data_IF_742361152444
#
_entry.id   IF_742361152444
#
_cell.length_a   1.000
_cell.length_b   1.000
_cell.length_c   1.000
_cell.angle_alpha   90.00
_cell.angle_beta   90.00
_cell.angle_gamma   90.00
#
_symmetry.space_group_name_H-M   'P 1'
#
loop_
_entity.id
_entity.type
_entity.pdbx_description
1 polymer ?
#
# COMPACT_ATOMS: atom_id res chain seq x y z
N UNK A 1 -26.81 -3.04 16.02
CA UNK A 1 -27.64 -2.90 14.61
C UNK A 1 -29.20 -2.62 14.20
N UNK A 2 -29.74 -1.16 13.76
CA UNK A 2 -31.44 -0.94 13.89
C UNK A 2 -31.49 -1.86 12.90
N UNK A 3 -32.52 -3.01 13.13
CA UNK A 3 -33.30 -3.46 12.00
C UNK A 3 -33.83 -2.45 11.28
N UNK A 4 -33.62 -2.34 9.92
CA UNK A 4 -34.16 -1.33 8.86
C UNK A 4 -36.06 -1.53 9.05
N UNK A 5 -36.62 -0.23 9.17
CA UNK A 5 -38.20 -0.20 8.83
C UNK A 5 -38.99 -1.38 6.98
N UNK A 6 -39.34 -1.80 7.77
CA UNK A 6 -40.27 -2.08 6.61
C UNK A 6 -40.60 -0.95 5.66
N UNK A 7 -39.90 -0.68 4.54
CA UNK A 7 -40.22 0.09 3.98
C UNK A 7 -39.15 1.64 3.85
N UNK A 8 -37.70 1.27 4.04
CA UNK A 8 -36.83 2.57 3.99
C UNK A 8 -35.86 1.59 2.42
N UNK A 9 -35.81 3.09 2.06
CA UNK A 9 -35.22 2.55 0.34
C UNK A 9 -33.43 1.66 0.35
N UNK A 10 -33.21 1.47 -0.41
CA UNK A 10 -31.89 0.90 -0.18
C UNK A 10 -30.42 2.15 -0.55
N UNK A 11 -31.32 3.60 -0.97
CA UNK A 11 -30.64 4.33 -0.95
C UNK A 11 -30.68 5.56 0.58
N UNK A 12 -32.01 5.25 0.81
CA UNK A 12 -31.54 5.37 2.61
C UNK A 12 -30.39 5.16 3.72
N UNK A 13 -30.87 3.78 3.21
CA UNK A 13 -30.09 2.95 4.17
C UNK A 13 -28.27 3.07 3.98
N UNK A 14 -28.15 2.99 2.34
CA UNK A 14 -26.31 3.37 2.09
C UNK A 14 -26.21 4.91 2.57
N UNK A 15 -27.12 5.76 2.36
CA UNK A 15 -27.19 7.28 3.11
C UNK A 15 -26.83 7.36 4.68
N UNK A 16 -27.78 6.59 5.42
CA UNK A 16 -27.03 6.55 6.74
C UNK A 16 -25.94 5.62 7.54
N UNK A 17 -25.56 4.79 6.75
CA UNK A 17 -24.35 4.05 6.60
C UNK A 17 -23.49 5.19 6.49
N UNK A 18 -23.17 6.19 5.68
CA UNK A 18 -21.93 6.87 5.02
C UNK A 18 -22.21 8.29 5.84
N UNK A 19 -23.14 8.36 7.01
CA UNK A 19 -23.29 9.42 7.93
C UNK A 19 -22.21 8.83 9.10
N UNK A 20 -21.03 9.91 9.61
CA UNK A 20 -20.26 9.68 11.26
C UNK A 20 -21.35 9.78 12.01
N UNK A 21 -21.69 8.77 12.74
CA UNK A 21 -22.36 9.14 14.10
C UNK A 21 -21.84 8.66 15.58
N UNK A 22 -21.94 9.07 16.85
CA UNK A 22 -21.75 8.21 17.76
C UNK A 22 -21.56 6.55 17.53
N UNK A 23 -22.21 6.14 16.93
CA UNK A 23 -22.44 4.30 16.82
C UNK A 23 -21.39 3.91 15.78
N UNK A 24 -20.96 4.55 14.55
CA UNK A 24 -20.11 4.32 13.34
C UNK A 24 -18.46 4.81 13.55
N UNK A 25 -18.32 5.74 14.48
CA UNK A 25 -17.04 6.34 14.65
C UNK A 25 -15.45 5.68 14.37
N UNK A 26 -15.84 4.49 15.10
CA UNK A 26 -14.73 3.25 15.10
C UNK A 26 -14.43 2.42 13.34
N UNK A 27 -15.84 2.60 13.30
CA UNK A 27 -15.77 1.21 11.91
C UNK A 27 -16.54 1.90 10.79
N UNK A 28 -16.55 3.03 10.61
CA UNK A 28 -17.33 4.30 9.49
C UNK A 28 -16.96 4.05 8.31
N UNK A 29 -17.94 2.61 7.89
CA UNK A 29 -17.97 1.97 6.23
C UNK A 29 -19.29 2.50 5.61
N UNK A 30 -19.31 2.24 4.65
CA UNK A 30 -20.54 2.21 3.48
C UNK A 30 -21.22 0.83 3.43
N UNK A 31 -22.32 1.09 3.24
CA UNK A 31 -23.44 -0.35 3.66
C UNK A 31 -23.40 -0.65 1.98
N UNK A 32 -21.99 -1.37 1.45
CA UNK A 32 -22.15 -1.60 0.22
C UNK A 32 -22.93 -2.70 0.01
N UNK A 33 -23.86 -3.48 0.60
CA UNK A 33 -24.88 -4.55 0.50
C UNK A 33 -26.02 -4.23 -0.09
N UNK A 34 -25.87 -2.30 0.64
CA UNK A 34 -27.34 -1.49 -0.08
C UNK A 34 -26.67 -1.55 -1.67
N UNK A 35 -25.48 -0.98 -1.98
CA UNK A 35 -25.81 -1.15 -3.45
C UNK A 35 -25.88 -2.53 -4.19
N UNK A 36 -25.40 -3.07 -3.61
CA UNK A 36 -26.01 -4.57 -4.71
C UNK A 36 -27.29 -4.99 -4.18
N UNK A 37 -27.85 -4.57 -3.55
CA UNK A 37 -29.55 -5.18 -3.18
C UNK A 37 -30.42 -3.69 -4.03
N UNK A 38 -29.99 -2.92 -4.72
CA UNK A 38 -30.58 -1.83 -5.14
C UNK A 38 -31.43 -1.78 -6.01
N UNK A 39 -32.39 -1.35 -6.11
CA UNK A 39 -33.15 -1.16 -7.27
C UNK A 39 -32.58 -0.16 -8.15
N UNK A 40 -32.89 -0.21 -9.37
CA UNK A 40 -32.36 0.73 -10.41
C UNK A 40 -32.74 2.38 -9.72
N UNK A 41 -34.12 2.52 -9.74
CA UNK A 41 -33.90 3.93 -8.64
C UNK A 41 -33.18 4.42 -7.56
N UNK A 42 -32.80 3.48 -6.58
CA UNK A 42 -31.91 3.47 -5.57
C UNK A 42 -30.94 3.19 -6.00
N UNK A 43 -30.42 2.83 -6.70
CA UNK A 43 -28.90 2.92 -7.51
C UNK A 43 -28.42 3.98 -8.05
N UNK A 44 -29.68 4.62 -8.64
CA UNK A 44 -29.06 5.58 -9.97
C UNK A 44 -28.77 7.15 -8.30
N UNK A 45 -29.71 6.72 -7.33
CA UNK A 45 -29.65 8.11 -6.67
C UNK A 45 -28.25 7.80 -5.55
N UNK A 46 -27.65 6.46 -4.99
CA UNK A 46 -26.07 6.49 -4.26
C UNK A 46 -25.65 6.81 -5.35
N UNK A 47 -25.48 5.99 -7.01
CA UNK A 47 -24.61 6.92 -7.78
C UNK A 47 -23.97 8.37 -7.84
N UNK A 48 -25.52 9.24 -8.09
CA UNK A 48 -25.86 10.64 -7.54
C UNK A 48 -25.27 10.96 -6.30
N UNK A 49 -25.32 10.62 -5.46
CA UNK A 49 -24.59 11.12 -4.22
C UNK A 49 -23.57 10.81 -4.07
N UNK A 50 -22.80 9.73 -4.29
CA UNK A 50 -21.19 9.14 -4.49
C UNK A 50 -20.87 10.39 -5.53
N UNK A 51 -21.50 10.55 -6.68
CA UNK A 51 -20.35 11.47 -7.62
C UNK A 51 -20.34 13.27 -7.03
N UNK A 52 -21.53 13.67 -6.57
CA UNK A 52 -21.49 14.54 -6.14
C UNK A 52 -21.05 15.35 -4.75
N UNK A 53 -20.18 13.71 -4.22
CA UNK A 53 -19.48 14.42 -2.94
C UNK A 53 -17.86 13.90 -3.37
N UNK A 54 -17.82 13.02 -4.22
CA UNK A 54 -16.39 12.31 -4.78
C UNK A 54 -15.91 11.74 -4.07
N UNK A 55 -14.66 10.78 -4.08
CA UNK A 55 -13.97 9.70 -2.79
C UNK A 55 -13.12 10.71 -1.76
N UNK A 56 -13.69 11.03 -1.00
CA UNK A 56 -12.86 11.66 -0.30
C UNK A 56 -12.26 11.20 1.20
N UNK A 57 -12.93 9.35 1.23
CA UNK A 57 -12.32 8.68 2.41
C UNK A 57 -12.03 7.50 1.10
N UNK A 58 -11.15 6.44 1.85
CA UNK A 58 -11.26 5.38 1.69
C UNK A 58 -12.64 4.60 1.38
N UNK A 59 -13.49 4.27 2.29
CA UNK A 59 -15.12 4.41 2.24
C UNK A 59 -15.74 4.31 0.71
N UNK A 60 -15.58 5.78 0.69
CA UNK A 60 -16.22 6.06 -0.37
C UNK A 60 -15.38 5.40 -2.03
N UNK A 61 -14.10 5.37 -1.60
CA UNK A 61 -13.50 4.59 -3.09
C UNK A 61 -14.03 3.43 -3.00
N UNK A 62 -14.13 2.24 -1.81
CA UNK A 62 -14.60 0.99 -1.95
C UNK A 62 -16.15 1.05 -3.06
N UNK A 63 -16.99 2.10 -2.42
CA UNK A 63 -18.25 2.72 -2.55
C UNK A 63 -18.42 2.61 -4.15
N UNK A 64 -17.50 3.65 -4.67
CA UNK A 64 -17.42 3.57 -5.91
C UNK A 64 -17.40 2.56 -6.81
N UNK A 65 -15.93 2.12 -6.11
CA UNK A 65 -15.60 0.29 -7.02
C UNK A 65 -16.36 -0.55 -6.94
N UNK A 66 -17.16 -0.33 -5.89
CA UNK A 66 -18.79 -1.43 -5.80
C UNK A 66 -19.56 -1.00 -6.86
N UNK A 67 -19.69 0.53 -6.97
CA UNK A 67 -20.72 1.01 -8.28
C UNK A 67 -20.44 0.04 -9.59
N UNK A 68 -18.96 0.61 -9.71
CA UNK A 68 -18.40 -0.06 -11.00
C UNK A 68 -19.06 0.36 -12.30
N UNK A 69 -19.79 1.71 -12.22
CA UNK A 69 -20.45 2.15 -13.82
C UNK A 69 -19.18 3.05 -14.07
N UNK A 70 -19.39 3.34 -15.92
CA UNK A 70 -18.83 4.38 -16.39
C UNK A 70 -18.23 5.98 -15.63
N UNK A 71 -19.39 6.25 -15.07
CA UNK A 71 -19.06 7.98 -13.96
C UNK A 71 -18.33 7.25 -12.90
N UNK A 72 -18.47 6.70 -12.32
CA UNK A 72 -17.77 5.97 -10.85
C UNK A 72 -16.46 5.82 -11.34
N UNK A 73 -16.15 5.09 -12.36
CA UNK A 73 -14.78 5.20 -13.13
C UNK A 73 -14.05 6.09 -13.21
N UNK A 74 -14.79 6.92 -14.19
CA UNK A 74 -14.22 7.98 -14.50
C UNK A 74 -13.67 8.78 -13.31
N UNK A 75 -14.46 8.93 -12.40
CA UNK A 75 -14.36 9.54 -10.56
C UNK A 75 -13.21 9.14 -9.82
N UNK A 76 -13.25 7.83 -9.92
CA UNK A 76 -11.78 7.38 -9.62
C UNK A 76 -10.59 7.95 -9.78
N UNK A 77 -10.58 7.36 -11.59
CA UNK A 77 -9.03 7.74 -12.36
C UNK A 77 -8.83 9.34 -12.04
N UNK A 78 -9.69 10.26 -12.17
CA UNK A 78 -9.52 11.53 -11.97
C UNK A 78 -8.94 11.80 -10.37
N UNK A 79 -9.37 11.31 -9.75
CA UNK A 79 -9.05 11.15 -8.26
C UNK A 79 -7.50 10.92 -7.99
N UNK A 80 -7.08 9.76 -8.89
CA UNK A 80 -5.42 9.15 -9.11
C UNK A 80 -4.54 9.88 -9.26
N UNK A 81 -5.23 11.33 -9.97
CA UNK A 81 -4.24 12.29 -10.13
C UNK A 81 -4.22 13.19 -9.18
N UNK A 82 -5.29 13.89 -7.94
CA UNK A 82 -5.00 14.82 -7.65
C UNK A 82 -5.42 14.70 -5.95
N UNK A 83 -6.28 12.91 -5.71
CA UNK A 83 -6.26 12.84 -4.24
C UNK A 83 -4.97 13.36 -3.45
N UNK A 84 -5.59 12.87 -1.68
CA UNK A 84 -3.97 12.79 -1.27
C UNK A 84 -3.80 11.14 -1.35
N UNK A 85 -2.71 11.30 -0.45
CA UNK A 85 -2.02 9.46 -0.49
C UNK A 85 -2.92 8.47 0.00
N UNK A 86 -3.66 8.88 1.23
CA UNK A 86 -4.18 8.28 1.29
C UNK A 86 -5.82 7.39 0.51
N UNK A 87 -6.09 8.24 -0.14
CA UNK A 87 -6.85 8.21 -1.43
C UNK A 87 -6.60 7.38 -2.32
N UNK A 88 -5.31 7.59 -3.37
CA UNK A 88 -4.66 7.08 -4.08
C UNK A 88 -4.88 5.55 -3.58
N UNK A 89 -3.92 5.92 -2.43
CA UNK A 89 -3.70 4.17 -1.74
C UNK A 89 -4.82 2.96 -1.28
N UNK A 90 -6.42 3.99 -1.40
CA UNK A 90 -7.19 3.06 -1.53
C UNK A 90 -7.93 2.78 -2.72
N UNK A 91 -7.30 3.66 -3.75
CA UNK A 91 -7.81 3.39 -5.00
C UNK A 91 -7.04 2.10 -5.72
N UNK A 92 -5.45 2.03 -5.64
CA UNK A 92 -5.00 1.17 -5.48
C UNK A 92 -5.61 -0.23 -4.69
N UNK A 93 -5.93 0.13 -3.82
CA UNK A 93 -6.56 -1.24 -2.83
C UNK A 93 -7.61 -1.33 -4.25
N UNK A 94 -8.72 -0.80 -3.57
CA UNK A 94 -10.14 -1.56 -4.19
C UNK A 94 -10.85 -1.71 -5.85
N UNK A 95 -9.86 -0.57 -6.63
CA UNK A 95 -10.02 -0.79 -8.10
C UNK A 95 -8.78 -0.66 -8.74
N UNK A 96 -7.66 -1.86 -8.35
CA UNK A 96 -6.49 -2.06 -9.15
C UNK A 96 -6.83 -2.31 -10.31
N UNK A 97 -7.62 -2.77 -11.04
CA UNK A 97 -8.14 -3.47 -12.42
C UNK A 97 -8.62 -1.92 -13.44
N UNK A 98 -8.62 -0.81 -12.91
CA UNK A 98 -8.33 0.09 -13.23
C UNK A 98 -7.33 0.86 -14.12
N UNK A 99 -6.16 0.00 -13.51
CA UNK A 99 -4.86 0.23 -13.75
C UNK A 99 -4.07 -0.89 -14.32
N UNK A 100 -2.80 -0.79 -15.25
CA UNK A 100 -2.12 -1.32 -15.86
C UNK A 100 -0.92 -1.64 -14.86
N UNK A 101 -0.32 -3.35 -14.85
CA UNK A 101 0.55 -3.35 -14.12
C UNK A 101 1.52 -2.61 -13.97
N UNK A 102 2.10 -1.83 -15.56
CA UNK A 102 3.32 -0.75 -15.23
C UNK A 102 2.54 0.52 -14.57
N UNK A 103 1.37 0.89 -14.96
CA UNK A 103 0.81 1.97 -13.87
C UNK A 103 0.60 1.82 -12.26
N UNK A 104 0.00 0.72 -11.73
CA UNK A 104 -0.04 0.13 -10.73
C UNK A 104 1.19 0.33 -10.06
N UNK A 105 2.15 -0.04 -10.57
CA UNK A 105 3.58 -0.16 -10.39
C UNK A 105 4.35 1.48 -9.88
N UNK A 106 3.98 2.48 -10.44
CA UNK A 106 4.63 3.58 -10.85
C UNK A 106 3.51 4.07 -9.57
N UNK A 107 2.52 3.84 -9.46
CA UNK A 107 1.69 4.71 -8.14
C UNK A 107 2.04 4.30 -7.21
N UNK A 108 2.16 2.76 -6.99
CA UNK A 108 3.18 2.20 -5.46
C UNK A 108 3.87 2.94 -5.03
N UNK A 109 4.83 2.97 -6.11
CA UNK A 109 6.00 3.54 -5.48
C UNK A 109 5.96 4.90 -5.40
N UNK A 110 5.06 5.64 -5.83
CA UNK A 110 4.89 6.80 -5.65
C UNK A 110 3.96 6.67 -4.16
N UNK A 111 2.85 5.92 -3.82
CA UNK A 111 2.73 5.31 -2.63
C UNK A 111 3.43 5.06 -0.80
N UNK A 112 4.76 4.86 -1.54
CA UNK A 112 5.60 3.98 -0.71
C UNK A 112 6.34 5.62 -0.67
N UNK A 113 6.69 6.10 -0.97
CA UNK A 113 7.30 7.25 -0.97
C UNK A 113 7.03 8.73 0.33
N UNK A 114 5.63 8.54 -0.08
CA UNK A 114 4.39 9.94 0.82
C UNK A 114 3.68 8.83 1.94
N UNK A 115 3.47 7.65 1.93
CA UNK A 115 2.70 7.20 3.20
C UNK A 115 3.73 7.07 4.50
N UNK A 116 2.13 7.88 5.29
CA UNK A 116 2.73 7.79 6.72
C UNK A 116 1.74 7.21 7.79
N UNK A 117 1.73 6.95 9.29
CA UNK A 117 0.58 5.99 9.60
C UNK A 117 -0.25 6.70 10.11
N UNK A 118 -1.25 6.16 9.74
CA UNK A 118 -2.90 6.59 9.66
C UNK A 118 -3.32 7.45 8.40
N UNK A 119 -2.42 7.16 7.20
CA UNK A 119 -2.21 7.95 5.87
C UNK A 119 -1.58 7.30 5.04
N UNK A 120 -2.59 6.05 4.61
CA UNK A 120 -1.99 5.38 3.97
C UNK A 120 -0.74 4.31 3.58
N UNK A 121 -0.71 4.28 4.92
CA UNK A 121 0.51 3.00 4.99
C UNK A 121 0.08 1.23 5.25
N UNK A 122 -1.55 1.42 5.66
CA UNK A 122 -1.96 0.17 5.59
C UNK A 122 -2.12 -0.51 4.80
N UNK A 123 -2.86 0.39 3.98
CA UNK A 123 -3.62 0.23 2.37
C UNK A 123 -2.28 -0.22 1.27
N UNK A 124 -1.26 0.80 1.58
CA UNK A 124 -0.10 0.46 0.46
C UNK A 124 0.95 -1.13 1.06
N UNK A 125 0.90 -1.23 2.19
CA UNK A 125 1.17 -2.44 2.60
C UNK A 125 0.52 -3.66 2.42
N UNK A 126 -0.75 -3.78 2.51
CA UNK A 126 -1.78 -4.46 1.58
C UNK A 126 -1.31 -4.70 0.24
N UNK A 127 -1.14 -3.42 -0.30
CA UNK A 127 -0.95 -3.68 -2.01
C UNK A 127 0.31 -3.98 -2.17
N UNK A 128 1.73 -3.94 -1.70
CA UNK A 128 2.95 -4.70 -1.79
C UNK A 128 3.01 -5.78 -1.70
N UNK A 129 2.16 -6.46 -0.63
CA UNK A 129 1.67 -8.02 -0.57
C UNK A 129 1.11 -8.48 -1.72
N UNK A 130 0.47 -8.08 -2.47
CA UNK A 130 -0.24 -8.59 -3.75
C UNK A 130 0.78 -8.46 -4.64
N UNK A 131 1.35 -7.14 -5.29
CA UNK A 131 2.48 -6.59 -6.20
C UNK A 131 3.60 -5.65 -5.36
N UNK A 132 4.59 -6.67 -5.91
CA UNK A 132 5.88 -6.06 -5.52
C UNK A 132 6.92 -6.37 -6.62
N UNK A 133 6.99 -5.93 -7.75
CA UNK A 133 7.95 -6.01 -8.75
C UNK A 133 9.29 -5.20 -8.09
N UNK A 134 10.48 -5.42 -8.98
CA UNK A 134 11.68 -5.28 -8.15
C UNK A 134 11.88 -3.39 -7.83
N UNK A 135 10.98 -2.47 -8.74
CA UNK A 135 11.04 -1.45 -8.46
C UNK A 135 10.04 -1.12 -7.02
N UNK A 136 9.41 -1.32 -6.56
CA UNK A 136 8.33 -1.26 -5.16
C UNK A 136 9.84 -2.05 -3.58
N UNK A 137 10.14 -3.12 -4.58
CA UNK A 137 11.14 -3.63 -3.12
C UNK A 137 12.41 -2.40 -3.33
N UNK A 138 12.48 -2.25 -4.42
CA UNK A 138 13.72 -1.13 -4.37
C UNK A 138 13.32 0.37 -3.57
N UNK A 139 12.15 0.53 -3.58
CA UNK A 139 11.51 1.73 -3.42
C UNK A 139 11.52 1.64 -1.54
N UNK A 140 11.29 0.23 -1.01
CA UNK A 140 10.73 0.39 0.54
C UNK A 140 11.51 0.15 0.94
N UNK A 141 13.22 -0.52 0.38
CA UNK A 141 14.81 -0.08 0.80
C UNK A 141 15.11 1.27 0.88
N UNK A 142 14.87 1.96 -0.09
CA UNK A 142 15.17 3.47 -0.16
C UNK A 142 14.18 4.11 0.94
N UNK A 143 13.07 3.89 1.57
CA UNK A 143 12.51 4.52 2.72
C UNK A 143 12.84 4.07 4.21
N UNK A 144 13.50 2.39 4.17
CA UNK A 144 13.93 2.18 5.39
C UNK A 144 15.06 2.68 5.33
N UNK A 145 15.71 2.87 4.00
CA UNK A 145 17.36 3.63 5.05
C UNK A 145 17.65 4.64 4.95
N UNK A 146 16.52 5.45 4.50
CA UNK A 146 16.61 7.19 4.27
C UNK A 146 15.63 7.69 5.84
N UNK A 147 14.48 7.02 5.62
CA UNK A 147 13.35 7.68 6.84
C UNK A 147 13.45 6.88 8.50
N UNK A 148 13.73 6.98 8.94
CA UNK A 148 13.50 6.19 10.83
C UNK A 148 12.28 6.63 11.09
N UNK A 149 11.71 5.50 12.11
CA UNK A 149 10.56 5.92 12.42
C UNK A 149 9.75 4.68 11.91
N UNK A 150 8.25 4.87 12.72
CA UNK A 150 6.95 3.87 12.34
C UNK A 150 6.92 3.59 10.55
N UNK A 151 7.74 4.16 9.50
CA UNK A 151 7.20 3.62 8.49
C UNK A 151 8.61 2.50 8.05
N UNK A 152 9.47 2.79 8.41
CA UNK A 152 10.68 2.14 8.18
C UNK A 152 10.61 0.44 9.02
N UNK A 153 10.11 0.35 10.23
CA UNK A 153 9.94 -0.48 10.90
C UNK A 153 8.91 -1.55 10.15
N UNK A 154 7.79 -0.80 9.22
CA UNK A 154 6.52 -1.58 9.03
C UNK A 154 7.28 -1.92 7.27
N UNK A 155 7.77 -1.44 6.28
CA UNK A 155 8.46 -1.33 5.20
C UNK A 155 9.89 -2.97 5.55
N UNK A 156 10.77 -2.34 6.60
CA UNK A 156 11.49 -3.68 7.34
C UNK A 156 10.89 -4.98 7.10
N UNK A 157 9.81 -5.17 8.10
CA UNK A 157 8.90 -6.54 8.21
C UNK A 157 8.40 -6.57 6.92
N UNK A 158 7.95 -6.12 6.22
CA UNK A 158 7.53 -6.70 5.16
C UNK A 158 8.39 -6.88 4.18
N UNK A 159 9.34 -6.41 3.55
CA UNK A 159 11.01 -6.92 3.17
C UNK A 159 11.27 -8.41 3.97
N UNK A 160 11.23 -8.82 5.21
CA UNK A 160 11.58 -9.71 5.43
C UNK A 160 10.60 -10.91 5.14
N UNK A 161 9.49 -10.95 5.28
CA UNK A 161 7.57 -11.61 4.65
C UNK A 161 7.98 -12.14 3.57
N UNK A 162 8.44 -10.89 2.31
CA UNK A 162 8.05 -10.90 0.86
C UNK A 162 9.57 -12.04 0.46
N UNK A 163 10.19 -12.17 1.46
CA UNK A 163 11.61 -12.75 0.83
C UNK A 163 11.53 -14.51 1.81
N UNK A 164 10.54 -14.16 2.79
CA UNK A 164 10.55 -15.76 3.06
C UNK A 164 11.24 -15.72 4.33
N UNK A 165 11.91 -14.68 5.00
CA UNK A 165 12.98 -14.77 6.32
C UNK A 165 11.68 -14.41 7.78
N UNK A 166 10.54 -14.21 6.92
CA UNK A 166 9.24 -14.60 8.51
C UNK A 166 8.13 -15.01 7.56
N UNK A 167 7.31 -15.53 8.31
CA UNK A 167 6.00 -16.37 8.23
C UNK A 167 5.21 -15.37 8.47
N UNK A 168 5.15 -13.89 8.69
CA UNK A 168 4.36 -13.04 8.31
C UNK A 168 4.91 -11.55 8.35
N UNK A 169 4.30 -10.67 8.18
CA UNK A 169 4.73 -9.15 7.83
C UNK A 169 5.52 -8.86 9.23
N UNK A 170 4.42 -9.31 10.62
CA UNK A 170 5.17 -8.38 12.08
C UNK A 170 5.10 -9.27 12.96
N UNK A 171 6.20 -10.45 12.69
CA UNK A 171 6.55 -11.58 13.59
C UNK A 171 6.76 -10.89 14.82
N UNK A 172 6.55 -11.34 15.82
CA UNK A 172 6.72 -11.04 17.11
C UNK A 172 8.03 -11.16 17.85
N UNK A 173 8.76 -11.97 17.27
CA UNK A 173 10.22 -12.39 17.49
C UNK A 173 10.75 -12.04 16.45
N UNK A 174 10.50 -11.36 15.45
CA UNK A 174 11.33 -10.09 15.19
C UNK A 174 11.29 -8.55 15.44
N UNK A 175 10.28 -8.13 16.63
CA UNK A 175 10.31 -7.02 17.21
C UNK A 175 11.25 -6.14 17.58
N UNK A 176 12.25 -7.00 18.17
CA UNK A 176 13.15 -6.67 19.03
C UNK A 176 14.63 -6.26 17.56
N UNK A 177 14.35 -6.99 16.38
CA UNK A 177 15.19 -6.31 15.50
C UNK A 177 14.76 -5.49 14.60
N UNK A 178 13.23 -5.25 14.36
CA UNK A 178 12.57 -4.28 13.56
C UNK A 178 12.30 -2.78 14.34
N UNK A 179 12.77 -2.56 15.67
CA UNK A 179 12.63 -1.89 16.57
C UNK A 179 13.86 -1.04 16.34
N UNK A 180 14.55 -1.63 15.82
CA UNK A 180 16.12 -0.79 15.76
C UNK A 180 15.70 0.32 14.67
N UNK A 181 15.02 0.36 13.63
CA UNK A 181 14.76 1.17 12.64
C UNK A 181 14.21 2.65 13.25
N UNK A 182 13.25 2.34 14.06
CA UNK A 182 12.37 3.25 15.06
C UNK A 182 12.81 4.19 15.70
N UNK A 183 13.92 3.99 16.52
CA UNK A 183 14.51 5.00 17.54
C UNK A 183 16.16 4.71 17.75
N UNK A 184 16.91 3.49 16.76
CA UNK A 184 17.71 3.96 16.62
C UNK A 184 18.95 4.82 16.61
N UNK A 185 20.08 5.22 17.08
CA UNK A 185 21.37 5.95 16.13
C UNK A 185 21.20 5.65 15.03
N UNK A 186 22.18 6.81 13.94
CA UNK A 186 22.37 6.21 12.75
C UNK A 186 23.37 5.40 12.79
N UNK A 187 24.35 4.90 13.74
CA UNK A 187 25.30 3.81 13.46
C UNK A 187 23.90 2.49 13.61
N UNK A 188 23.81 2.04 14.28
CA UNK A 188 22.41 0.93 14.56
C UNK A 188 21.59 0.99 13.62
N UNK A 189 20.97 2.10 13.05
CA UNK A 189 20.17 1.94 11.62
C UNK A 189 21.16 1.60 10.95
N UNK A 190 22.18 1.80 10.38
CA UNK A 190 23.31 1.15 9.20
C UNK A 190 23.69 -0.22 9.25
N UNK A 191 23.18 -0.60 10.75
CA UNK A 191 24.08 -2.47 10.63
C UNK A 191 22.49 -2.91 10.86
N UNK A 192 21.67 -2.16 11.19
CA UNK A 192 20.56 -3.05 11.28
C UNK A 192 19.60 -3.18 9.92
N UNK A 193 19.87 -2.05 8.62
CA UNK A 193 19.96 -2.04 7.23
C UNK A 193 20.72 -3.39 6.79
N UNK A 194 22.14 -3.42 7.34
CA UNK A 194 22.93 -4.37 6.81
C UNK A 194 22.26 -5.60 6.72
N UNK A 195 22.08 -5.75 8.28
CA UNK A 195 21.18 -7.27 8.60
C UNK A 195 19.96 -7.44 7.88
N UNK A 196 19.07 -6.74 7.68
CA UNK A 196 17.77 -7.16 6.96
C UNK A 196 18.65 -6.94 5.30
N UNK A 197 19.49 -6.92 4.67
CA UNK A 197 19.91 -7.03 3.71
C UNK A 197 21.07 -8.31 3.29
N UNK A 198 21.39 -8.91 4.21
CA UNK A 198 21.87 -9.87 4.67
C UNK A 198 20.61 -11.21 4.81
N UNK A 199 19.54 -10.59 5.39
CA UNK A 199 18.39 -11.75 5.70
C UNK A 199 17.73 -12.34 4.19
N UNK A 200 17.29 -11.13 3.39
CA UNK A 200 16.56 -10.94 2.11
C UNK A 200 17.42 -11.38 1.32
N UNK A 201 18.67 -12.11 1.30
CA UNK A 201 19.83 -12.25 0.66
C UNK A 201 20.35 -11.34 -0.68
N UNK A 202 20.48 -10.05 -0.26
CA UNK A 202 21.09 -9.19 -1.02
C UNK A 202 22.31 -8.86 -0.41
N UNK A 203 22.53 -9.29 0.32
CA UNK A 203 23.99 -8.58 0.77
C UNK A 203 25.41 -8.82 -0.56
N UNK A 204 25.65 -7.70 -0.91
CA UNK A 204 26.70 -7.44 -1.76
C UNK A 204 27.88 -8.11 -1.82
N UNK A 205 27.97 -8.68 -2.86
CA UNK A 205 29.52 -10.03 -3.10
C UNK A 205 30.45 -8.99 -2.62
N UNK A 206 31.28 -9.25 -1.76
CA UNK A 206 32.31 -8.68 -1.37
C UNK A 206 33.26 -9.95 -1.68
N UNK A 207 33.81 -10.12 -2.50
CA UNK A 207 34.40 -10.85 -3.28
C UNK A 207 33.99 -11.30 -4.43
N UNK A 208 34.28 -11.67 -5.89
CA UNK A 208 35.59 -12.39 -6.81
C UNK A 208 36.10 -11.17 -7.53
N UNK A 209 37.28 -10.93 -7.70
CA UNK A 209 37.83 -9.88 -8.80
C UNK A 209 39.69 -10.12 -7.99
N UNK A 210 39.97 -11.40 -7.25
CA UNK A 210 40.91 -12.11 -7.37
C UNK A 210 41.77 -12.74 -8.59
N UNK A 211 41.79 -12.54 -9.63
CA UNK A 211 42.34 -13.04 -11.10
C UNK A 211 42.96 -11.90 -11.71
N UNK A 212 43.56 -11.19 -11.87
CA UNK A 212 44.90 -11.02 -12.67
C UNK A 212 45.53 -11.66 -12.86
N UNK A 213 45.20 -12.43 -14.19
CA UNK A 213 46.12 -13.09 -14.51
C UNK A 213 47.21 -12.35 -15.54
N UNK A 214 48.38 -12.49 -15.12
CA UNK A 214 49.58 -11.89 -15.73
C UNK A 214 50.12 -12.62 -16.31
N UNK A 215 50.06 -12.63 -17.80
CA UNK A 215 50.65 -13.67 -19.31
C UNK A 215 52.31 -13.12 -18.91
N UNK A 216 53.09 -13.57 -19.15
CA UNK A 216 54.04 -13.82 -18.93
C UNK A 216 54.77 -13.21 -20.24
N UNK A 217 55.57 -11.93 -20.12
CA UNK A 217 56.43 -11.81 -21.45
C UNK A 217 57.56 -12.20 -21.37
N UNK A 218 58.09 -13.04 -22.69
CA UNK A 218 59.62 -13.51 -22.59
C UNK A 218 60.34 -12.32 -23.16
N UNK A 219 61.42 -12.99 -22.92
CA UNK A 219 62.59 -12.31 -23.02
C UNK A 219 62.91 -12.26 -24.53
N UNK A 220 63.80 -11.10 -25.35
CA UNK A 220 64.55 -11.79 -26.45
C UNK A 220 65.98 -11.12 -26.01
N UNK A 221 66.91 -12.42 -26.38
CA UNK A 221 68.28 -11.81 -26.60
C UNK A 221 68.38 -11.07 -27.76
N UNK A 222 69.20 -10.08 -27.83
CA UNK A 222 70.28 -9.98 -29.10
C UNK A 222 71.21 -9.19 -28.15
#
# INVERSE_FOLDING_TARGET
>A
MATPSPGDSMFERFRRGAEVSQENWRDHSHDLEAIRLASDEDFRRIESFLLNRGPRTPSDVEAFATLATPAATHALREALEHAAPEIQAAILHFASELLTADERTRRLVACIADCEPYHGLDLTLQQIETHHPPAVIDAMLARVANDPGPVAVHFAGMLLYLHGASAEPFDWELRPFLLRFHAGDESDRHEALAELLRRIGRAANENTDGESNHPSRSEPHE
#
